data_IF_269427011194
#
_entry.id   IF_269427011194
#
_cell.length_a   1.000
_cell.length_b   1.000
_cell.length_c   1.000
_cell.angle_alpha   90.00
_cell.angle_beta   90.00
_cell.angle_gamma   90.00
#
_symmetry.space_group_name_H-M   'P 1'
#
loop_
_entity.id
_entity.type
_entity.pdbx_description
1 polymer ?
#
# COMPACT_ATOMS: atom_id res chain seq x y z
N UNK A 1 1.23 -21.19 -71.29
CA UNK A 1 1.85 -21.34 -69.86
C UNK A 1 0.66 -20.89 -68.68
N UNK A 2 0.14 -21.24 -68.18
CA UNK A 2 -1.14 -20.91 -67.04
C UNK A 2 -0.46 -20.86 -65.76
N UNK A 3 -0.39 -19.45 -65.08
CA UNK A 3 -0.15 -19.54 -63.91
C UNK A 3 -1.26 -19.44 -63.05
N UNK A 4 -0.96 -20.46 -62.31
CA UNK A 4 -1.71 -20.80 -60.64
C UNK A 4 -1.74 -19.56 -59.57
N UNK A 5 -2.86 -19.38 -59.51
CA UNK A 5 -2.76 -18.53 -57.96
C UNK A 5 -3.45 -19.11 -56.93
N UNK A 6 -2.47 -18.91 -55.93
CA UNK A 6 -2.76 -19.77 -54.67
C UNK A 6 -3.21 -18.56 -54.30
N UNK A 7 -4.69 -18.78 -53.10
CA UNK A 7 -4.80 -18.07 -52.38
C UNK A 7 -4.40 -18.48 -51.02
N UNK A 8 -3.73 -17.96 -50.40
CA UNK A 8 -3.72 -18.20 -48.68
C UNK A 8 -4.58 -17.32 -48.32
N UNK A 9 -5.32 -18.18 -47.77
CA UNK A 9 -6.62 -18.02 -46.85
C UNK A 9 -5.83 -17.55 -44.94
N UNK A 10 -5.18 -16.32 -44.42
CA UNK A 10 -5.17 -15.92 -43.02
C UNK A 10 -6.15 -16.22 -41.97
N UNK A 11 -6.14 -17.17 -41.49
CA UNK A 11 -6.87 -17.30 -40.18
C UNK A 11 -6.15 -16.40 -38.99
N UNK A 12 -6.89 -15.19 -38.87
CA UNK A 12 -6.22 -14.60 -37.99
C UNK A 12 -6.89 -15.06 -36.49
N UNK A 13 -6.10 -15.96 -35.96
CA UNK A 13 -6.76 -16.89 -33.97
C UNK A 13 -6.55 -15.37 -33.00
N UNK A 14 -7.21 -14.38 -33.48
CA UNK A 14 -7.40 -13.94 -31.80
C UNK A 14 -7.45 -13.71 -30.87
N UNK A 15 -6.36 -14.43 -30.33
CA UNK A 15 -6.17 -14.76 -28.57
C UNK A 15 -6.45 -13.89 -28.04
N UNK A 16 -7.57 -13.45 -27.47
CA UNK A 16 -7.88 -12.48 -26.12
C UNK A 16 -7.81 -13.43 -25.36
N UNK A 17 -6.27 -13.96 -24.83
CA UNK A 17 -6.22 -14.02 -23.33
C UNK A 17 -6.56 -12.85 -22.07
N UNK A 18 -7.84 -13.05 -21.74
CA UNK A 18 -8.34 -12.77 -20.38
C UNK A 18 -7.94 -13.78 -19.36
N UNK A 19 -6.52 -13.19 -19.26
CA UNK A 19 -5.77 -13.86 -17.96
C UNK A 19 -7.13 -13.74 -16.78
N UNK A 20 -7.86 -14.58 -16.63
CA UNK A 20 -8.44 -14.60 -15.17
C UNK A 20 -7.55 -14.66 -13.91
N UNK A 21 -7.40 -13.79 -13.39
CA UNK A 21 -6.04 -13.98 -12.38
C UNK A 21 -7.19 -14.79 -11.65
N UNK A 22 -6.06 -16.13 -11.45
CA UNK A 22 -6.65 -16.93 -9.83
C UNK A 22 -7.36 -15.75 -8.68
N UNK A 23 -8.60 -15.29 -8.30
CA UNK A 23 -8.48 -14.98 -7.02
C UNK A 23 -8.17 -15.80 -5.96
N UNK A 24 -7.15 -15.90 -5.38
CA UNK A 24 -6.33 -16.91 -4.45
C UNK A 24 -7.60 -16.56 -3.09
N UNK A 25 -7.95 -17.48 -2.55
CA UNK A 25 -8.93 -17.83 -1.49
C UNK A 25 -7.54 -16.93 -0.47
N UNK A 26 -8.17 -16.49 0.64
CA UNK A 26 -7.20 -15.98 1.92
C UNK A 26 -6.66 -16.99 2.34
N UNK A 27 -5.37 -16.81 2.89
CA UNK A 27 -4.33 -17.89 3.29
C UNK A 27 -3.98 -17.21 5.15
N UNK A 28 -4.01 -16.45 5.08
CA UNK A 28 -3.03 -16.18 6.60
C UNK A 28 -2.82 -14.63 5.97
N UNK A 29 -1.96 -13.85 7.79
CA UNK A 29 -1.40 -12.85 7.43
C UNK A 29 -0.20 -12.84 8.00
N UNK A 30 0.58 -12.64 7.46
CA UNK A 30 2.45 -12.93 7.94
C UNK A 30 2.68 -12.49 9.02
N UNK A 31 1.85 -11.33 9.80
CA UNK A 31 2.14 -10.84 10.73
C UNK A 31 1.10 -10.54 11.55
N UNK A 32 0.06 -10.83 12.81
CA UNK A 32 -1.09 -10.27 13.33
C UNK A 32 -1.21 -8.66 13.75
N UNK A 33 0.04 -8.71 14.55
CA UNK A 33 0.42 -7.45 15.41
C UNK A 33 1.04 -6.24 14.92
N UNK A 34 0.75 -5.61 15.03
CA UNK A 34 2.22 -4.11 14.85
C UNK A 34 2.52 -3.97 16.31
N UNK A 35 3.64 -4.29 16.03
CA UNK A 35 4.69 -4.14 17.52
C UNK A 35 4.41 -2.93 17.94
N UNK A 36 4.14 -1.49 17.10
CA UNK A 36 4.18 -0.27 17.10
C UNK A 36 2.57 0.21 16.99
N UNK A 37 1.62 -0.47 17.16
CA UNK A 37 0.49 0.33 17.27
C UNK A 37 -0.56 -0.53 17.76
N UNK A 38 -1.96 -0.12 18.05
CA UNK A 38 -3.03 -0.98 18.12
C UNK A 38 -3.61 -1.83 16.97
N UNK A 39 -2.62 -1.48 15.76
CA UNK A 39 -3.43 -2.29 14.79
C UNK A 39 -3.40 -4.40 15.28
N UNK A 40 -4.89 -4.38 14.70
CA UNK A 40 -5.03 -5.72 14.79
C UNK A 40 -5.47 -6.25 13.35
N UNK A 41 -4.24 -6.43 12.39
CA UNK A 41 -4.23 -6.81 11.21
C UNK A 41 -5.14 -8.70 10.95
N UNK A 42 -5.45 -9.21 12.74
CA UNK A 42 -5.64 -10.89 12.19
C UNK A 42 -7.54 -10.54 13.24
N UNK A 43 -7.82 -9.13 12.63
CA UNK A 43 -9.04 -9.05 13.82
C UNK A 43 -10.40 -10.02 12.94
N UNK A 44 -11.07 -10.19 13.20
CA UNK A 44 -12.16 -11.58 12.23
C UNK A 44 -12.82 -10.24 11.30
N UNK A 45 -13.31 -9.24 12.00
CA UNK A 45 -13.34 -8.21 10.81
C UNK A 45 -12.57 -8.10 9.21
N UNK A 46 -11.40 -8.23 9.76
CA UNK A 46 -10.25 -7.75 8.70
C UNK A 46 -9.87 -9.16 7.74
N UNK A 47 -10.21 -10.22 8.82
CA UNK A 47 -10.02 -11.28 7.85
C UNK A 47 -11.58 -11.53 7.06
N UNK A 48 -12.63 -10.73 7.50
CA UNK A 48 -13.37 -11.15 6.46
C UNK A 48 -13.55 -10.28 5.35
N UNK A 49 -13.18 -9.01 5.36
CA UNK A 49 -12.35 -8.18 4.52
C UNK A 49 -11.50 -8.54 3.82
N UNK A 50 -10.66 -9.01 3.97
CA UNK A 50 -9.75 -9.64 3.07
C UNK A 50 -10.20 -10.73 2.16
N UNK A 51 -11.22 -11.65 2.59
CA UNK A 51 -11.55 -12.91 1.84
C UNK A 51 -12.46 -12.19 0.77
N UNK A 52 -13.17 -11.08 1.08
CA UNK A 52 -14.07 -10.91 0.38
C UNK A 52 -13.43 -9.72 -0.75
N UNK A 53 -12.09 -9.20 -0.39
CA UNK A 53 -11.86 -8.10 -1.14
C UNK A 53 -10.66 -8.97 -2.20
N UNK A 54 -10.61 -9.88 -1.88
CA UNK A 54 -9.19 -11.09 -2.78
C UNK A 54 -10.43 -12.07 -3.79
N UNK A 55 -12.01 -12.29 -3.81
CA UNK A 55 -12.92 -12.52 -4.21
C UNK A 55 -12.99 -11.55 -5.54
N UNK A 56 -12.67 -10.29 -5.01
CA UNK A 56 -14.30 -9.48 -5.70
C UNK A 56 -13.23 -8.15 -6.76
N UNK A 57 -12.01 -8.15 -6.16
CA UNK A 57 -11.22 -7.05 -6.80
C UNK A 57 -9.90 -7.58 -7.28
N UNK A 58 -9.37 -7.17 -8.46
CA UNK A 58 -8.32 -7.30 -9.27
C UNK A 58 -6.88 -6.49 -8.43
N UNK A 59 -5.96 -7.12 -8.20
CA UNK A 59 -4.61 -6.44 -8.21
C UNK A 59 -4.68 -5.22 -8.85
N UNK A 60 -4.34 -3.95 -7.38
CA UNK A 60 -4.18 -2.29 -7.45
C UNK A 60 -2.65 -2.21 -7.43
N UNK A 61 -1.90 -3.26 -6.98
CA UNK A 61 -0.36 -2.81 -6.51
C UNK A 61 0.51 -3.99 -7.01
N UNK A 62 1.33 -3.19 -7.55
CA UNK A 62 2.53 -3.77 -8.38
C UNK A 62 1.81 -5.51 -9.39
N UNK A 63 0.86 -4.82 -9.76
CA UNK A 63 -0.09 -6.17 -10.45
C UNK A 63 -0.32 -7.21 -9.86
N UNK A 64 0.07 -7.21 -8.32
CA UNK A 64 0.28 -8.38 -7.75
C UNK A 64 -0.43 -8.80 -6.40
N UNK A 65 -0.60 -7.55 -6.02
CA UNK A 65 -1.10 -7.43 -4.69
C UNK A 65 -2.60 -6.48 -4.98
N UNK A 66 -3.14 -6.33 -3.67
CA UNK A 66 -4.15 -5.64 -3.42
C UNK A 66 -4.03 -4.64 -2.21
N UNK A 67 -3.31 -3.27 -2.50
CA UNK A 67 -2.92 -2.64 -1.24
C UNK A 67 -4.89 -2.21 -0.44
N UNK A 68 -4.72 -2.43 0.34
CA UNK A 68 -5.83 -1.81 1.33
C UNK A 68 -5.53 -1.24 2.95
N UNK A 69 -6.37 -0.13 2.76
CA UNK A 69 -6.44 0.48 3.95
C UNK A 69 -7.47 -0.46 5.04
N UNK A 70 -6.83 -0.69 6.38
CA UNK A 70 -7.36 -1.47 7.19
C UNK A 70 -7.76 -0.05 8.57
N UNK A 71 -7.32 0.48 8.60
CA UNK A 71 -7.66 1.51 9.87
C UNK A 71 -8.73 2.56 8.90
N UNK A 72 -8.97 3.65 9.92
CA UNK A 72 -10.04 4.86 9.20
C UNK A 72 -9.88 5.60 8.13
N UNK A 73 -10.88 6.66 8.06
CA UNK A 73 -10.18 7.83 7.16
C UNK A 73 -9.21 8.71 7.71
N UNK A 74 -9.22 8.55 9.04
CA UNK A 74 -8.10 9.63 9.81
C UNK A 74 -6.58 8.81 10.36
N UNK A 75 -6.51 7.53 10.28
CA UNK A 75 -5.00 6.41 10.58
C UNK A 75 -5.22 5.37 8.95
N UNK A 76 -4.57 5.26 8.77
CA UNK A 76 -3.52 4.57 7.66
C UNK A 76 -3.00 3.64 8.07
N UNK A 77 -3.66 2.24 8.05
CA UNK A 77 -2.45 1.24 8.68
C UNK A 77 -2.74 0.18 7.01
N UNK A 78 -2.11 0.21 6.32
CA UNK A 78 -1.92 -0.56 5.47
C UNK A 78 -1.73 -2.34 5.25
N UNK A 79 -2.00 -2.94 4.07
CA UNK A 79 -1.81 -4.06 4.27
C UNK A 79 -1.80 -4.12 2.68
N UNK A 80 -1.00 -5.19 1.99
CA UNK A 80 -0.90 -5.89 0.74
C UNK A 80 -0.80 -7.58 0.72
N UNK A 81 -2.19 -7.67 0.17
CA UNK A 81 -2.87 -8.77 -0.13
C UNK A 81 -2.16 -9.67 -1.58
N UNK A 82 -1.34 -10.39 -0.89
CA UNK A 82 -1.20 -10.89 -2.41
C UNK A 82 -1.84 -11.87 -3.05
N UNK A 83 -2.67 -12.01 -4.63
CA UNK A 83 -3.30 -12.29 -5.15
C UNK A 83 -3.98 -13.94 -5.74
N UNK A 84 -2.22 -13.81 -5.65
CA UNK A 84 -1.85 -15.85 -6.19
C UNK A 84 -1.45 -16.37 -5.11
N UNK A 85 -1.24 -15.71 -3.33
CA UNK A 85 -1.12 -16.96 -2.48
C UNK A 85 -1.87 -16.44 -1.30
N UNK A 86 -2.75 -15.84 -1.34
CA UNK A 86 -3.97 -15.29 -0.39
C UNK A 86 -2.96 -14.81 0.87
N UNK A 87 -1.79 -14.27 1.02
CA UNK A 87 -1.33 -14.17 2.13
C UNK A 87 -1.30 -12.67 2.29
N UNK A 88 -1.93 -11.79 3.36
CA UNK A 88 -1.50 -10.78 3.48
C UNK A 88 -0.57 -9.96 4.21
N UNK A 89 0.67 -9.35 3.82
CA UNK A 89 1.72 -8.54 4.19
C UNK A 89 1.41 -6.94 4.99
N UNK A 90 1.30 -6.98 6.05
CA UNK A 90 0.90 -5.72 6.85
C UNK A 90 2.28 -4.96 6.39
N UNK A 91 2.10 -3.60 6.52
CA UNK A 91 2.95 -2.31 6.75
C UNK A 91 2.78 -2.08 8.40
N UNK A 92 3.63 -2.17 9.11
CA UNK A 92 3.96 -2.28 10.50
C UNK A 92 3.80 -0.74 10.81
N UNK A 93 3.16 0.03 10.64
CA UNK A 93 3.50 1.67 10.50
C UNK A 93 2.01 2.56 10.67
N UNK A 94 1.79 2.97 11.78
CA UNK A 94 0.33 4.00 11.79
C UNK A 94 0.46 4.89 10.80
N UNK A 95 0.19 6.08 10.21
CA UNK A 95 -0.15 7.81 9.72
C UNK A 95 -1.07 8.13 10.03
N UNK A 96 -1.26 8.72 10.95
CA UNK A 96 -2.75 9.91 11.36
C UNK A 96 -1.98 11.22 10.35
N UNK A 97 -2.85 12.54 10.66
CA UNK A 97 -3.32 13.74 10.04
C UNK A 97 -1.62 14.25 10.50
N UNK A 98 -2.10 15.54 10.01
CA UNK A 98 -0.89 16.92 9.73
C UNK A 98 -0.88 17.32 10.69
N UNK A 99 -0.22 17.79 11.35
CA UNK A 99 -0.34 19.16 12.72
C UNK A 99 0.35 20.50 12.84
N UNK A 100 -0.09 21.98 12.63
CA UNK A 100 1.07 22.74 12.55
C UNK A 100 1.84 22.73 14.07
N UNK A 101 2.86 23.61 14.21
CA UNK A 101 3.36 23.87 14.85
C UNK A 101 3.16 23.78 16.36
N UNK A 102 1.71 24.05 16.42
CA UNK A 102 0.77 24.12 18.23
C UNK A 102 0.13 23.00 17.91
N UNK A 103 0.66 21.54 17.20
CA UNK A 103 -0.34 20.50 17.48
C UNK A 103 -1.96 20.70 16.88
N UNK A 104 -2.17 21.79 15.91
CA UNK A 104 -3.42 21.57 15.46
C UNK A 104 -3.26 20.90 14.14
N UNK A 105 -4.44 19.44 14.22
CA UNK A 105 -4.62 18.87 13.12
C UNK A 105 -5.52 19.94 11.49
N UNK A 106 -4.51 19.78 10.92
CA UNK A 106 -4.80 21.20 9.24
C UNK A 106 -5.46 19.84 8.44
N UNK A 107 -4.51 19.15 8.29
CA UNK A 107 -4.55 17.62 6.82
C UNK A 107 -4.81 16.06 7.51
N UNK A 108 -5.88 15.52 6.81
CA UNK A 108 -5.71 14.31 6.68
C UNK A 108 -4.40 13.44 6.35
N UNK A 109 -4.31 12.07 6.61
CA UNK A 109 -3.29 11.43 6.28
C UNK A 109 -3.98 10.90 4.69
N UNK A 110 -2.79 10.94 4.46
CA UNK A 110 -3.06 10.23 2.93
C UNK A 110 -1.83 9.57 2.00
N UNK A 111 -2.16 8.42 1.03
CA UNK A 111 -1.13 7.88 0.33
C UNK A 111 -1.07 7.33 -1.19
N UNK A 112 -0.12 7.70 -1.84
CA UNK A 112 -0.27 7.14 -3.69
C UNK A 112 1.27 6.33 -3.33
N UNK A 113 0.20 5.26 -4.62
CA UNK A 113 1.29 3.89 -4.75
C UNK A 113 0.86 3.88 -6.17
N UNK A 114 1.75 2.52 -6.93
CA UNK A 114 2.00 2.43 -8.18
C UNK A 114 1.33 1.62 -8.20
N UNK A 115 1.23 1.25 -9.90
CA UNK A 115 0.30 -0.21 -10.33
C UNK A 115 1.33 -0.86 -10.56
N UNK A 116 2.31 -0.38 -10.86
CA UNK A 116 3.38 -0.97 -11.93
C UNK A 116 4.42 -1.82 -11.28
N UNK A 117 4.67 -0.91 -9.36
CA UNK A 117 5.57 -1.37 -8.80
C UNK A 117 5.24 -1.41 -7.39
N UNK A 118 5.57 -2.57 -6.16
CA UNK A 118 5.50 -2.41 -4.93
C UNK A 118 5.50 -1.35 -4.34
N UNK A 119 5.93 0.07 -4.44
CA UNK A 119 6.15 1.39 -4.07
C UNK A 119 4.88 2.22 -3.72
N UNK A 120 4.52 2.47 -2.08
CA UNK A 120 3.62 3.34 -1.64
C UNK A 120 4.50 4.22 -0.58
N UNK A 121 3.61 5.35 -1.09
CA UNK A 121 4.02 6.83 -0.05
C UNK A 121 3.06 7.24 0.79
N UNK A 122 3.33 7.60 1.95
CA UNK A 122 2.07 7.49 2.77
C UNK A 122 2.50 9.31 3.53
N UNK A 123 1.93 9.49 3.50
CA UNK A 123 2.00 11.10 4.14
C UNK A 123 1.32 11.94 5.50
N UNK A 124 1.71 12.05 6.29
CA UNK A 124 0.87 12.30 7.97
C UNK A 124 2.18 12.22 8.93
N UNK A 125 1.75 11.91 9.54
CA UNK A 125 2.72 11.87 10.91
C UNK A 125 2.90 10.33 11.48
N UNK A 126 3.83 9.85 11.38
CA UNK A 126 4.55 8.54 11.75
C UNK A 126 4.47 7.94 12.92
N UNK A 127 3.35 7.13 13.62
CA UNK A 127 3.83 6.17 14.75
C UNK A 127 4.46 5.12 14.68
N UNK A 128 5.56 4.89 15.75
CA UNK A 128 6.27 3.55 15.96
C UNK A 128 5.73 2.69 17.10
N UNK A 129 4.90 3.49 18.04
CA UNK A 129 4.11 2.90 19.37
C UNK A 129 5.01 2.80 20.81
N UNK A 130 5.76 3.97 21.08
CA UNK A 130 5.86 4.40 22.40
C UNK A 130 4.80 5.07 23.01
N UNK A 131 4.22 4.21 23.44
CA UNK A 131 2.50 4.28 24.59
C UNK A 131 1.72 5.25 24.15
N UNK A 132 0.22 5.04 24.98
CA UNK A 132 -0.46 6.27 24.55
C UNK A 132 -0.34 7.35 24.96
N UNK A 133 -0.41 8.43 24.72
CA UNK A 133 -0.36 10.14 24.32
C UNK A 133 1.37 10.08 24.57
N UNK A 134 2.53 9.58 23.99
CA UNK A 134 3.09 9.87 23.77
C UNK A 134 3.81 9.65 21.83
N UNK A 135 4.21 10.97 21.59
CA UNK A 135 5.46 11.18 20.27
C UNK A 135 5.18 10.49 19.23
N UNK A 136 4.92 10.93 18.32
CA UNK A 136 5.02 10.91 16.62
C UNK A 136 6.77 10.36 16.68
N UNK A 137 6.89 9.43 15.88
CA UNK A 137 8.09 9.16 15.38
C UNK A 137 8.80 10.16 14.32
N UNK A 138 8.19 10.54 14.15
CA UNK A 138 8.36 11.66 12.98
C UNK A 138 6.89 12.74 12.45
N UNK A 139 7.02 13.91 12.32
CA UNK A 139 5.61 14.46 12.33
C UNK A 139 5.73 14.74 11.19
N UNK A 140 4.14 14.80 10.54
CA UNK A 140 4.17 15.63 8.86
C UNK A 140 5.89 14.72 7.88
N UNK A 141 5.70 14.25 7.78
CA UNK A 141 6.55 13.47 6.82
C UNK A 141 6.04 12.66 5.62
N UNK A 142 6.71 12.45 4.62
CA UNK A 142 6.46 11.56 3.30
C UNK A 142 6.97 10.91 3.71
N UNK A 143 7.23 9.54 3.85
CA UNK A 143 7.61 8.29 3.76
C UNK A 143 7.01 7.45 3.01
N UNK A 144 8.37 6.63 2.06
CA UNK A 144 7.62 5.44 1.08
C UNK A 144 8.36 3.82 1.32
N UNK A 145 7.55 3.14 1.31
CA UNK A 145 7.57 1.91 1.79
C UNK A 145 7.65 0.74 0.19
N UNK A 146 8.53 0.03 -0.11
CA UNK A 146 8.30 -1.06 -1.14
C UNK A 146 8.43 -2.62 -0.53
N UNK A 147 7.88 -3.42 -1.41
CA UNK A 147 7.31 -4.84 -0.62
C UNK A 147 9.17 -5.33 -0.91
N UNK A 148 9.75 -6.23 -0.30
CA UNK A 148 11.09 -6.57 -0.13
C UNK A 148 10.23 -7.85 -0.21
N UNK A 149 11.39 -8.64 -1.03
CA UNK A 149 11.27 -10.44 -0.33
C UNK A 149 12.81 -11.18 -0.41
N UNK A 150 12.57 -11.03 0.58
CA UNK A 150 14.14 -12.21 0.72
C UNK A 150 14.13 -13.63 0.84
N UNK A 151 15.52 -14.18 1.09
CA UNK A 151 14.96 -16.13 1.13
C UNK A 151 13.76 -16.52 2.48
N UNK A 152 13.53 -15.38 3.59
CA UNK A 152 13.00 -16.04 4.24
C UNK A 152 11.79 -15.00 5.01
N UNK A 153 11.73 -14.00 4.37
CA UNK A 153 10.22 -12.79 4.56
C UNK A 153 9.71 -12.26 3.27
N UNK A 154 8.86 -11.90 3.57
CA UNK A 154 8.15 -10.70 2.58
C UNK A 154 7.40 -9.88 3.37
N UNK A 155 7.71 -8.53 3.14
CA UNK A 155 7.74 -7.69 4.12
C UNK A 155 7.89 -6.11 3.26
N UNK A 156 7.09 -5.03 4.12
CA UNK A 156 7.30 -3.80 3.70
C UNK A 156 8.53 -3.08 4.27
N UNK A 157 9.64 -2.74 2.94
CA UNK A 157 10.37 -1.69 3.71
C UNK A 157 10.71 -0.41 3.45
N UNK A 158 10.99 0.44 4.51
CA UNK A 158 11.30 1.61 3.92
C UNK A 158 12.51 2.16 3.72
N UNK A 159 13.19 2.57 2.78
CA UNK A 159 14.67 3.34 1.85
C UNK A 159 14.42 4.80 2.83
N UNK A 160 15.34 5.30 3.78
CA UNK A 160 15.34 5.96 4.47
C UNK A 160 15.84 7.36 3.51
N UNK A 161 16.06 7.52 2.33
CA UNK A 161 16.23 8.28 1.18
C UNK A 161 15.32 9.15 1.14
N UNK A 162 13.61 8.13 1.44
CA UNK A 162 12.98 8.73 0.88
C UNK A 162 12.08 9.52 1.38
N UNK A 163 12.38 9.41 3.27
CA UNK A 163 12.12 9.94 4.18
C UNK A 163 11.93 12.18 4.32
N UNK A 164 11.12 12.62 3.79
CA UNK A 164 10.94 14.22 3.94
C UNK A 164 10.41 14.42 5.36
N UNK A 165 10.87 15.60 5.58
CA UNK A 165 10.02 15.74 6.79
C UNK A 165 9.51 17.45 6.41
N UNK A 166 8.20 17.71 7.04
CA UNK A 166 7.53 18.98 6.44
C UNK A 166 7.20 20.33 7.58
N UNK A 167 7.56 21.08 7.57
CA UNK A 167 7.07 22.21 8.74
C UNK A 167 6.05 22.69 7.86
N UNK A 168 4.79 23.00 8.90
CA UNK A 168 3.73 24.15 8.34
C UNK A 168 4.04 25.60 8.58
N UNK A 169 4.07 26.16 7.11
CA UNK A 169 4.59 28.24 6.94
C UNK A 169 2.89 27.97 7.17
N UNK A 170 3.01 28.95 8.62
CA UNK A 170 1.57 29.64 9.30
C UNK A 170 1.36 31.45 8.03
N UNK A 171 2.48 31.96 7.56
CA UNK A 171 1.98 33.09 6.59
C UNK A 171 1.40 32.14 5.30
N UNK A 172 1.89 31.73 4.46
CA UNK A 172 1.58 31.14 3.38
C UNK A 172 0.93 30.00 3.32
N UNK A 173 0.20 29.50 4.60
CA UNK A 173 -0.88 28.31 4.80
C UNK A 173 -0.12 26.65 3.71
N UNK A 174 0.92 27.04 3.94
CA UNK A 174 0.97 25.88 3.25
C UNK A 174 2.46 24.64 3.45
N UNK A 175 2.43 23.84 3.48
CA UNK A 175 3.92 22.61 3.80
C UNK A 175 5.11 23.24 3.18
N UNK A 176 5.89 23.26 4.17
CA UNK A 176 7.55 22.99 2.88
C UNK A 176 8.06 21.99 3.55
N UNK A 177 9.06 21.52 3.10
CA UNK A 177 10.07 20.71 3.30
C UNK A 177 10.96 21.18 4.23
N UNK A 178 11.46 20.97 5.29
CA UNK A 178 12.19 21.01 6.44
C UNK A 178 13.53 21.04 5.13
N UNK A 179 14.46 22.33 5.26
CA UNK A 179 15.71 22.03 4.70
C UNK A 179 16.37 22.20 6.27
N UNK A 180 17.59 21.20 6.49
CA UNK A 180 18.60 21.19 7.68
C UNK A 180 19.74 22.53 7.09
#
# INVERSE_FOLDING_TARGET
MIKKIILFSSILISYSSIQAQPNANFREVSDCDSDLFNGNFCSKSNISRYKDVLKTSKANFDHKFILLNTGTLDSLELIALDTQTGIGYPLNYQFTGWEDNNGNLKKKPSYTFSLNDSRVCLMGSQYDGDHPGTHQTYSNIRNCFHIKKDDKYTSFESTYIDLVQYEYNVQKNVWVPYSN
#
